data_IF_690931240474
#
_entry.id   IF_690931240474
#
_cell.length_a   1.000
_cell.length_b   1.000
_cell.length_c   1.000
_cell.angle_alpha   90.00
_cell.angle_beta   90.00
_cell.angle_gamma   90.00
#
_symmetry.space_group_name_H-M   'P 1'
#
loop_
_entity.id
_entity.type
_entity.pdbx_description
1 polymer ?
#
# COMPACT_ATOMS: atom_id res chain seq x y z
N UNK A 1 16.80 9.10 9.88
CA UNK A 1 15.76 7.73 10.40
C UNK A 1 14.40 8.41 9.86
N UNK A 2 14.13 8.63 8.66
CA UNK A 2 12.43 8.21 7.97
C UNK A 2 11.95 7.27 8.73
N UNK A 3 11.28 7.13 9.92
CA UNK A 3 10.26 5.69 10.24
C UNK A 3 9.17 6.21 9.23
N UNK A 4 8.75 5.22 8.36
CA UNK A 4 7.69 5.58 7.59
C UNK A 4 6.31 4.56 8.63
N UNK A 5 6.50 6.22 10.02
CA UNK A 5 5.61 5.68 11.08
C UNK A 5 3.84 5.29 10.47
N UNK A 6 4.04 3.88 10.02
CA UNK A 6 2.69 3.29 9.37
C UNK A 6 1.15 3.27 11.12
N UNK A 7 2.16 4.09 11.76
CA UNK A 7 1.27 3.60 13.19
C UNK A 7 0.01 4.90 13.10
N UNK A 8 -1.12 4.12 12.60
CA UNK A 8 -2.47 4.66 12.89
C UNK A 8 -2.48 5.47 11.36
N UNK A 9 -1.87 4.96 10.52
CA UNK A 9 -2.23 5.87 8.92
C UNK A 9 -2.57 4.75 8.32
N UNK A 10 -3.46 4.99 7.59
CA UNK A 10 -4.57 4.00 6.39
C UNK A 10 -3.54 4.33 5.06
N UNK A 11 -3.17 2.28 4.67
CA UNK A 11 -2.49 2.27 3.42
C UNK A 11 -2.85 1.12 2.85
N UNK A 12 -2.44 1.63 1.21
CA UNK A 12 -2.83 0.34 0.29
C UNK A 12 -1.88 -0.17 0.72
N UNK A 13 -1.18 -1.89 0.58
CA UNK A 13 -0.15 -2.47 -0.27
C UNK A 13 -0.58 -3.70 -1.12
N UNK A 14 0.44 -4.30 -1.71
CA UNK A 14 0.62 -5.92 -2.08
C UNK A 14 -0.04 -6.78 -0.94
N UNK A 15 -1.41 -7.54 -1.21
CA UNK A 15 -2.18 -7.84 -0.55
C UNK A 15 -1.64 -9.47 -0.09
N UNK A 16 -1.34 -10.20 0.84
CA UNK A 16 -0.72 -11.66 1.59
C UNK A 16 -1.33 -12.75 0.48
N UNK A 17 -2.97 -12.40 0.22
CA UNK A 17 -3.76 -12.59 -0.57
C UNK A 17 -2.70 -12.98 -2.21
N UNK A 18 -2.89 -11.46 -2.67
CA UNK A 18 -2.42 -11.13 -4.14
C UNK A 18 -0.45 -12.06 -4.01
N UNK A 19 0.23 -11.68 -2.99
CA UNK A 19 1.34 -12.76 -2.83
C UNK A 19 1.15 -14.36 -3.07
N UNK A 20 0.45 -15.02 -2.28
CA UNK A 20 -0.13 -16.28 -2.63
C UNK A 20 -0.60 -17.14 -3.79
N UNK A 21 -1.65 -15.85 -4.23
CA UNK A 21 -1.56 -16.70 -6.08
C UNK A 21 -0.34 -16.26 -7.16
N UNK A 22 0.41 -15.39 -6.34
CA UNK A 22 1.65 -15.37 -7.17
C UNK A 22 2.40 -16.66 -6.88
N UNK A 23 2.46 -17.15 -5.48
CA UNK A 23 3.24 -17.89 -5.22
C UNK A 23 4.54 -17.52 -4.55
N UNK A 24 4.29 -16.50 -4.39
CA UNK A 24 5.77 -15.65 -3.95
C UNK A 24 6.19 -15.80 -2.06
N UNK A 25 5.11 -16.25 -1.08
CA UNK A 25 5.45 -16.58 -0.13
C UNK A 25 7.07 -16.77 0.54
N UNK A 26 7.14 -17.65 0.09
CA UNK A 26 8.56 -18.33 -0.01
C UNK A 26 9.82 -17.57 -0.85
N UNK A 27 9.16 -16.69 -1.17
CA UNK A 27 10.84 -16.10 -1.72
C UNK A 27 10.82 -14.36 -1.77
N UNK A 28 9.67 -13.87 -0.90
CA UNK A 28 9.79 -12.69 -0.10
C UNK A 28 10.03 -13.28 1.29
N UNK A 29 11.34 -11.86 2.31
CA UNK A 29 11.76 -12.15 3.03
C UNK A 29 10.94 -12.48 4.19
N UNK A 30 9.40 -11.32 4.27
CA UNK A 30 8.20 -11.47 4.93
C UNK A 30 7.48 -10.91 3.71
N UNK A 31 5.99 -11.45 4.84
CA UNK A 31 4.63 -10.75 3.92
C UNK A 31 4.35 -9.27 4.62
N UNK A 32 4.09 -8.47 3.50
CA UNK A 32 4.50 -6.90 3.56
C UNK A 32 3.05 -6.35 4.11
N UNK A 33 2.12 -7.30 4.14
CA UNK A 33 0.43 -6.23 4.62
C UNK A 33 0.57 -6.70 5.98
N UNK A 34 1.55 -7.91 6.34
CA UNK A 34 1.35 -8.61 7.80
C UNK A 34 2.37 -7.96 8.53
N UNK A 35 3.80 -7.54 8.22
CA UNK A 35 4.47 -6.66 8.85
C UNK A 35 3.67 -4.84 9.17
N UNK A 36 3.16 -4.21 7.92
CA UNK A 36 2.92 -3.07 8.14
C UNK A 36 1.44 -3.22 9.55
N UNK A 37 0.89 -3.83 9.55
CA UNK A 37 -0.41 -4.31 10.57
C UNK A 37 0.66 -4.78 11.60
N UNK A 38 1.42 -4.86 11.41
CA UNK A 38 2.34 -5.29 12.77
C UNK A 38 2.64 -3.93 13.62
N UNK A 39 3.03 -3.01 12.87
CA UNK A 39 3.73 -1.93 12.65
C UNK A 39 2.88 -0.58 13.03
N UNK A 40 1.16 -0.96 12.73
CA UNK A 40 0.10 -0.07 13.71
C UNK A 40 -0.26 0.42 12.37
N UNK A 41 -0.05 -0.33 10.74
CA UNK A 41 -1.33 0.22 9.74
C UNK A 41 -2.57 -0.45 9.52
N UNK A 42 -3.48 0.99 9.48
CA UNK A 42 -4.81 -0.07 8.64
C UNK A 42 -4.39 -0.10 7.38
N UNK A 43 -4.62 -1.34 7.03
CA UNK A 43 -4.54 -1.81 5.60
C UNK A 43 -6.29 -1.18 5.01
N UNK A 44 -6.10 -0.60 3.90
CA UNK A 44 -7.39 -0.31 3.06
C UNK A 44 -7.16 -0.77 1.63
N UNK A 45 -7.82 -2.13 1.62
CA UNK A 45 -7.54 -3.19 0.60
C UNK A 45 -8.73 -3.07 -0.49
N UNK A 46 -8.80 -3.04 -2.36
CA UNK A 46 -9.57 -3.91 -2.64
C UNK A 46 -9.52 -5.26 -2.73
N UNK A 47 -10.94 -5.44 -3.75
CA UNK A 47 -10.19 -7.05 -4.21
C UNK A 47 -9.38 -7.13 -5.23
N UNK A 48 -8.77 -8.42 -5.55
CA UNK A 48 -7.14 -8.72 -5.81
C UNK A 48 -7.12 -8.08 -7.81
N UNK A 49 -5.76 -7.72 -7.52
CA UNK A 49 -5.91 -6.88 -8.75
C UNK A 49 -6.86 -6.22 -9.44
N UNK A 50 -7.49 -5.20 -8.37
CA UNK A 50 -8.21 -4.13 -8.69
C UNK A 50 -7.52 -2.89 -8.49
N UNK A 51 -8.02 -1.67 -9.45
CA UNK A 51 -7.17 -0.73 -8.71
C UNK A 51 -7.40 -0.46 -7.49
N UNK A 52 -6.57 0.40 -6.74
CA UNK A 52 -6.90 0.89 -5.03
C UNK A 52 -5.72 1.31 -4.77
N UNK A 53 -6.07 2.59 -4.24
CA UNK A 53 -4.83 3.66 -3.92
C UNK A 53 -5.26 4.50 -2.83
N UNK A 54 -4.66 4.39 -1.27
CA UNK A 54 -4.86 5.35 -0.26
C UNK A 54 -4.20 6.62 -0.42
N UNK A 55 -4.78 7.47 0.36
CA UNK A 55 -3.82 8.79 0.44
C UNK A 55 -4.49 9.21 2.47
N UNK A 56 -3.20 9.44 2.84
CA UNK A 56 -3.12 9.85 4.36
C UNK A 56 -2.57 11.19 4.41
N UNK A 57 -3.04 12.08 4.30
CA UNK A 57 -2.25 13.75 4.51
C UNK A 57 -1.43 13.55 3.19
N UNK A 58 0.10 13.29 3.46
CA UNK A 58 0.76 13.59 2.23
C UNK A 58 1.53 12.00 1.80
N UNK A 59 1.27 11.08 2.56
CA UNK A 59 1.55 9.69 2.24
C UNK A 59 0.09 8.69 0.89
N UNK A 60 0.70 9.13 0.13
CA UNK A 60 0.15 8.13 -1.09
C UNK A 60 0.47 6.73 -1.72
N UNK A 61 -0.45 5.65 -1.24
CA UNK A 61 0.06 4.28 -1.73
C UNK A 61 -0.53 3.49 -2.43
N UNK A 62 -0.43 2.34 -3.20
CA UNK A 62 -1.30 1.50 -3.84
C UNK A 62 -0.80 0.51 -4.09
N UNK A 63 -1.93 -0.42 -3.82
CA UNK A 63 -2.05 -1.85 -3.68
C UNK A 63 -1.10 -2.55 -4.86
N UNK A 64 -1.05 -2.84 -5.89
CA UNK A 64 -0.79 -3.55 -7.31
C UNK A 64 -0.46 -2.78 -8.43
N UNK A 65 0.35 -3.30 -9.22
CA UNK A 65 0.54 -3.07 -10.72
C UNK A 65 -0.72 -2.14 -11.44
N UNK A 66 -1.84 -2.57 -11.21
CA UNK A 66 -3.30 -1.72 -12.28
C UNK A 66 -3.44 -0.21 -11.16
N UNK A 67 -2.81 -0.08 -10.00
CA UNK A 67 -2.89 1.28 -9.08
C UNK A 67 -1.55 2.05 -9.30
N UNK A 68 -1.14 1.81 -10.36
CA UNK A 68 0.13 2.73 -11.01
C UNK A 68 -0.23 3.88 -11.38
N UNK A 69 -1.62 4.15 -12.42
CA UNK A 69 -1.60 5.10 -13.04
C UNK A 69 -2.44 5.95 -11.95
N UNK A 70 -3.57 5.91 -11.37
CA UNK A 70 -4.41 6.53 -10.55
C UNK A 70 -3.07 6.93 -9.24
N UNK A 71 -2.25 6.41 -8.58
CA UNK A 71 -1.30 6.75 -7.65
C UNK A 71 -1.06 7.81 -8.06
N UNK A 72 -0.21 7.68 -9.82
CA UNK A 72 0.73 9.22 -10.30
C UNK A 72 -0.51 9.94 -10.07
N UNK A 73 -1.80 10.24 -10.40
CA UNK A 73 -2.84 11.10 -10.54
C UNK A 73 -2.66 11.72 -8.93
N UNK A 74 -2.93 10.65 -8.11
CA UNK A 74 -3.02 10.96 -6.31
C UNK A 74 -1.83 12.05 -6.02
N UNK A 75 -0.80 11.27 -6.52
CA UNK A 75 0.92 12.34 -5.97
C UNK A 75 0.54 13.23 -6.91
N UNK A 76 0.17 13.86 -7.88
CA UNK A 76 0.29 15.18 -8.36
C UNK A 76 -0.70 16.34 -7.40
N UNK A 77 -1.76 15.18 -8.00
CA UNK A 77 -2.80 16.11 -6.68
C UNK A 77 -2.44 16.48 -5.00
N UNK A 78 -2.13 15.77 -4.16
CA UNK A 78 -1.27 15.93 -3.14
C UNK A 78 -0.03 17.18 -3.22
N UNK A 79 0.59 17.07 -4.17
CA UNK A 79 1.79 17.99 -4.46
C UNK A 79 1.29 19.80 -4.75
N UNK A 80 0.19 19.39 -5.33
CA UNK A 80 -0.77 20.91 -5.87
C UNK A 80 -1.31 21.47 -4.75
N UNK A 81 -1.82 20.87 -3.37
CA UNK A 81 -2.25 21.00 -2.52
C UNK A 81 -0.87 21.67 -1.80
N UNK A 82 -0.94 22.83 -1.81
CA UNK A 82 0.35 23.51 -0.77
C UNK A 82 1.12 23.22 -0.20
#
# INVERSE_FOLDING_TARGET
MMALSGRGQTISTFTNEEEAEMQLEEVVPFALETALIEKGARIDKAENWAEKVSVDGRLVTGQNPASAHLLGEKVVQVLQQN
#
